data_IF_178298583131
#
_entry.id   IF_178298583131
#
_cell.length_a   1.000
_cell.length_b   1.000
_cell.length_c   1.000
_cell.angle_alpha   90.00
_cell.angle_beta   90.00
_cell.angle_gamma   90.00
#
_symmetry.space_group_name_H-M   'P 1'
#
loop_
_entity.id
_entity.type
_entity.pdbx_description
1 polymer ?
#
# COMPACT_ATOMS: atom_id res chain seq x y z
N UNK A 1 -6.13 -18.16 -0.12
CA UNK A 1 -4.79 -18.47 -0.09
C UNK A 1 -3.72 -17.48 -0.56
N UNK A 2 -2.89 -16.60 -0.39
CA UNK A 2 -2.20 -15.66 -0.47
C UNK A 2 -0.91 -16.58 -0.43
N UNK A 3 0.05 -15.29 -1.88
CA UNK A 3 1.45 -15.29 -2.27
C UNK A 3 2.10 -13.57 -1.80
N UNK A 4 2.70 -14.07 -1.52
CA UNK A 4 4.33 -13.04 -1.67
C UNK A 4 5.40 -13.08 -2.69
N UNK A 5 5.77 -12.14 -3.68
CA UNK A 5 6.63 -12.04 -4.74
C UNK A 5 7.72 -10.70 -4.45
N UNK A 6 8.56 -10.84 -4.02
CA UNK A 6 9.69 -9.63 -4.18
C UNK A 6 10.30 -9.55 -5.02
N UNK A 7 10.58 -8.17 -5.44
CA UNK A 7 11.67 -7.88 -6.80
C UNK A 7 12.47 -7.14 -5.71
N UNK A 8 12.77 -6.77 -4.35
CA UNK A 8 13.71 -6.61 -3.64
C UNK A 8 15.42 -6.90 -3.73
N UNK A 9 16.02 -6.98 -4.06
CA UNK A 9 17.15 -8.48 -4.09
C UNK A 9 18.29 -7.18 -4.30
N UNK A 10 18.08 -5.88 -4.28
CA UNK A 10 19.13 -4.78 -3.78
C UNK A 10 19.72 -4.79 -2.62
N UNK A 11 18.86 -4.55 -1.67
CA UNK A 11 19.16 -4.34 0.04
C UNK A 11 19.14 -5.33 0.33
N UNK A 12 20.77 -5.70 0.99
CA UNK A 12 21.30 -6.43 2.02
C UNK A 12 20.03 -6.84 3.12
N UNK A 13 19.90 -8.23 3.20
CA UNK A 13 18.88 -8.82 4.19
C UNK A 13 17.34 -8.82 3.88
N UNK A 14 16.79 -7.61 2.64
CA UNK A 14 15.48 -7.79 2.23
C UNK A 14 14.66 -9.40 2.11
N UNK A 15 15.64 -9.64 1.30
CA UNK A 15 15.10 -10.98 0.61
C UNK A 15 14.84 -11.78 2.46
N UNK A 16 15.95 -12.08 3.12
CA UNK A 16 15.70 -12.99 4.59
C UNK A 16 14.75 -12.17 5.79
N UNK A 17 14.53 -10.62 5.35
CA UNK A 17 13.25 -10.34 5.96
C UNK A 17 12.21 -10.97 5.39
N UNK A 18 11.64 -10.17 4.48
CA UNK A 18 10.30 -10.97 3.43
C UNK A 18 9.89 -12.22 3.77
N UNK A 19 11.37 -13.41 3.78
CA UNK A 19 10.97 -14.95 3.76
C UNK A 19 10.87 -14.91 4.81
N UNK A 20 11.13 -14.67 6.37
CA UNK A 20 11.37 -14.22 8.11
C UNK A 20 9.37 -14.41 8.34
N UNK A 21 8.95 -13.07 7.85
CA UNK A 21 7.67 -12.89 7.52
C UNK A 21 6.75 -13.65 6.81
N UNK A 22 7.34 -13.78 6.13
CA UNK A 22 6.06 -15.17 4.93
C UNK A 22 6.47 -16.63 5.87
N UNK A 23 7.27 -16.41 6.43
CA UNK A 23 7.16 -18.20 7.66
C UNK A 23 6.11 -17.46 8.39
N UNK A 24 6.62 -16.56 9.26
CA UNK A 24 5.90 -16.22 10.93
C UNK A 24 4.18 -16.49 10.32
N UNK A 25 3.84 -15.72 9.02
CA UNK A 25 2.25 -15.59 8.50
C UNK A 25 2.04 -16.98 7.34
N UNK A 26 2.38 -17.66 7.37
CA UNK A 26 2.22 -19.28 6.44
C UNK A 26 2.04 -18.98 5.44
N UNK A 27 2.82 -17.69 5.08
CA UNK A 27 2.81 -17.15 3.38
C UNK A 27 3.82 -17.24 2.84
N UNK A 28 4.27 -17.84 1.61
CA UNK A 28 5.27 -18.75 0.69
C UNK A 28 5.40 -17.31 -0.15
N UNK A 29 6.85 -17.20 0.00
CA UNK A 29 7.46 -15.79 -0.56
C UNK A 29 8.68 -16.28 -1.78
N UNK A 30 8.49 -16.07 -3.01
CA UNK A 30 9.39 -16.06 -4.19
C UNK A 30 9.61 -15.01 -4.31
N UNK A 31 11.25 -14.65 -4.81
CA UNK A 31 12.14 -13.79 -5.14
C UNK A 31 12.24 -13.62 -6.64
N UNK A 32 11.89 -12.77 -7.60
CA UNK A 32 12.38 -12.76 -8.51
C UNK A 32 13.23 -11.54 -8.95
N UNK A 33 14.02 -11.31 -9.87
CA UNK A 33 14.99 -10.24 -10.48
C UNK A 33 14.71 -10.13 -12.03
N UNK A 34 13.83 -10.68 -12.98
CA UNK A 34 13.34 -9.71 -14.00
C UNK A 34 11.91 -9.71 -14.17
N UNK A 35 11.39 -9.35 -15.16
CA UNK A 35 10.27 -8.80 -15.67
C UNK A 35 9.55 -10.28 -15.96
N UNK A 36 10.43 -10.91 -16.64
CA UNK A 36 9.83 -12.40 -17.29
C UNK A 36 9.57 -13.49 -15.89
N UNK A 37 10.58 -13.64 -15.26
CA UNK A 37 10.26 -14.35 -13.82
C UNK A 37 8.59 -13.64 -12.93
N UNK A 38 9.14 -12.48 -13.05
CA UNK A 38 8.23 -12.12 -12.35
C UNK A 38 6.62 -12.59 -12.55
N UNK A 39 6.50 -12.29 -14.71
CA UNK A 39 5.75 -12.90 -15.07
C UNK A 39 5.10 -14.56 -14.83
N UNK A 40 6.39 -15.29 -15.23
CA UNK A 40 6.34 -16.55 -14.83
C UNK A 40 6.11 -17.12 -13.27
N UNK A 41 6.40 -16.25 -12.39
CA UNK A 41 6.04 -16.87 -10.73
C UNK A 41 3.75 -15.92 -10.92
N UNK A 42 3.85 -15.13 -11.25
CA UNK A 42 2.70 -14.74 -10.88
C UNK A 42 1.92 -15.79 -12.17
N UNK A 43 1.90 -16.26 -12.97
CA UNK A 43 1.25 -17.14 -14.02
C UNK A 43 1.47 -18.59 -12.88
N UNK A 44 2.18 -18.92 -12.70
CA UNK A 44 2.43 -20.16 -11.47
C UNK A 44 1.48 -20.27 -10.78
N UNK A 45 1.11 -19.08 -10.02
CA UNK A 45 0.38 -18.41 -8.82
C UNK A 45 -0.70 -18.22 -9.07
N UNK A 46 -1.43 -18.45 -10.15
CA UNK A 46 -2.99 -17.99 -10.77
C UNK A 46 -4.11 -18.53 -10.25
N UNK A 47 -3.60 -19.93 -9.37
CA UNK A 47 -4.56 -19.92 -8.18
C UNK A 47 -4.85 -19.58 -7.05
N UNK A 48 -4.07 -18.65 -6.71
CA UNK A 48 -3.84 -18.10 -5.36
C UNK A 48 -5.02 -16.76 -5.68
N UNK A 49 -5.79 -16.52 -4.49
CA UNK A 49 -7.15 -15.51 -4.47
C UNK A 49 -6.12 -13.84 -4.14
N UNK A 50 -4.83 -14.06 -3.79
CA UNK A 50 -4.30 -12.86 -3.72
C UNK A 50 -3.05 -12.62 -3.95
N UNK A 51 -2.53 -12.13 -4.67
CA UNK A 51 -0.64 -12.20 -4.88
C UNK A 51 0.18 -10.93 -4.63
N UNK A 52 0.51 -10.40 -3.45
CA UNK A 52 1.51 -9.52 -3.02
C UNK A 52 2.78 -9.41 -3.66
N UNK A 53 2.97 -8.18 -4.57
CA UNK A 53 4.48 -7.45 -4.93
C UNK A 53 4.87 -7.00 -4.15
N UNK A 54 6.27 -7.18 -2.93
CA UNK A 54 7.26 -6.48 -2.66
C UNK A 54 7.60 -5.79 -3.67
N UNK A 55 8.27 -4.37 -3.58
CA UNK A 55 9.29 -3.69 -4.73
C UNK A 55 9.89 -2.77 -3.56
N UNK A 56 11.37 -2.44 -4.17
CA UNK A 56 12.60 -1.89 -4.05
C UNK A 56 11.93 -0.37 -3.37
N UNK A 57 12.47 -0.05 -2.32
CA UNK A 57 11.87 1.71 -2.26
C UNK A 57 13.09 1.83 -3.44
N UNK A 58 12.25 3.52 -4.06
CA UNK A 58 13.60 4.35 -4.65
C UNK A 58 13.15 5.53 -4.90
N UNK A 59 14.38 6.12 -4.75
CA UNK A 59 14.03 7.66 -4.52
C UNK A 59 13.46 8.65 -6.04
N UNK A 60 12.34 9.40 -5.21
CA UNK A 60 11.69 9.73 -6.49
C UNK A 60 12.30 10.56 -7.53
N UNK A 61 13.35 11.12 -7.15
CA UNK A 61 14.71 11.89 -7.99
C UNK A 61 15.57 10.55 -9.24
N UNK A 62 15.30 9.53 -9.01
CA UNK A 62 16.19 8.57 -9.88
C UNK A 62 15.51 8.12 -11.12
N UNK A 63 15.13 8.86 -11.75
CA UNK A 63 14.01 8.58 -13.13
C UNK A 63 14.42 7.31 -13.89
N UNK A 64 15.79 7.39 -13.62
CA UNK A 64 16.53 5.93 -14.33
C UNK A 64 15.69 4.95 -13.94
N UNK A 65 15.70 4.69 -11.87
CA UNK A 65 15.59 3.38 -11.54
C UNK A 65 14.20 3.09 -12.15
N UNK A 66 13.14 4.42 -11.88
CA UNK A 66 11.82 4.45 -11.40
C UNK A 66 11.55 4.02 -12.86
N UNK A 67 12.04 4.02 -14.17
CA UNK A 67 11.70 3.45 -15.23
C UNK A 67 11.47 1.96 -15.82
N UNK A 68 12.96 2.06 -14.71
CA UNK A 68 13.36 0.58 -14.59
C UNK A 68 12.48 -0.36 -14.24
N UNK A 69 12.04 0.02 -13.20
CA UNK A 69 10.75 -0.78 -12.05
C UNK A 69 9.47 -0.78 -12.84
N UNK A 70 9.46 0.16 -13.47
CA UNK A 70 7.98 0.39 -14.29
C UNK A 70 7.93 -0.83 -15.37
N UNK A 71 9.22 -1.14 -15.89
CA UNK A 71 9.08 -2.07 -16.79
C UNK A 71 8.58 -3.45 -15.99
N UNK A 72 9.55 -3.43 -14.37
CA UNK A 72 8.93 -4.86 -14.65
C UNK A 72 7.58 -4.95 -13.38
N UNK A 73 6.95 -3.97 -13.04
CA UNK A 73 6.21 -3.94 -12.26
C UNK A 73 4.64 -4.04 -13.83
N UNK A 74 4.85 -3.57 -15.03
CA UNK A 74 4.62 -3.74 -16.10
C UNK A 74 4.01 -5.62 -16.16
N UNK A 75 4.52 -6.34 -15.80
CA UNK A 75 4.79 -7.50 -15.63
C UNK A 75 3.55 -8.23 -14.95
N UNK A 76 3.32 -7.40 -13.95
CA UNK A 76 2.06 -7.84 -13.21
C UNK A 76 0.62 -7.85 -13.99
N UNK A 77 0.71 -7.12 -15.10
CA UNK A 77 -0.60 -7.28 -15.80
C UNK A 77 -2.00 -6.15 -15.28
N UNK A 78 -2.90 -6.26 -16.45
CA UNK A 78 -3.66 -4.97 -16.27
C UNK A 78 -4.47 -5.10 -14.69
N UNK A 79 -4.85 -5.91 -13.98
CA UNK A 79 -5.74 -6.57 -13.24
C UNK A 79 -4.85 -6.09 -11.61
N UNK A 80 -3.37 -5.69 -12.13
CA UNK A 80 -2.57 -5.15 -10.53
C UNK A 80 -2.79 -3.88 -10.10
N UNK A 81 -3.11 -3.78 -8.79
CA UNK A 81 -2.99 -2.34 -8.15
C UNK A 81 -2.34 -2.28 -7.84
N UNK A 82 -1.55 -0.76 -7.94
CA UNK A 82 -0.16 -0.14 -7.10
C UNK A 82 -0.85 0.87 -6.17
N UNK A 83 -0.13 0.39 -4.89
CA UNK A 83 -0.46 1.23 -3.71
C UNK A 83 1.09 1.77 -3.59
N UNK A 84 1.13 3.00 -3.50
CA UNK A 84 2.53 4.10 -3.14
C UNK A 84 2.52 3.99 -1.78
N UNK A 85 3.37 3.63 -1.00
CA UNK A 85 3.72 3.80 0.24
C UNK A 85 4.30 5.11 0.88
N UNK A 86 3.72 6.05 1.20
CA UNK A 86 4.75 7.09 2.03
C UNK A 86 4.55 7.10 3.31
N UNK A 87 6.08 7.55 4.17
CA UNK A 87 6.04 8.20 5.28
C UNK A 87 5.17 9.46 5.78
N UNK A 88 4.57 9.47 6.73
CA UNK A 88 4.02 10.60 7.36
C UNK A 88 4.72 11.75 7.90
N UNK A 89 6.25 11.56 7.86
CA UNK A 89 7.20 12.40 8.45
C UNK A 89 7.26 13.30 7.13
N UNK A 90 7.21 12.85 5.93
CA UNK A 90 7.83 13.83 5.02
C UNK A 90 7.06 14.73 4.60
N UNK A 91 8.13 15.75 4.58
CA UNK A 91 7.00 17.60 4.24
C UNK A 91 6.31 17.57 3.11
N UNK A 92 5.42 18.22 3.48
CA UNK A 92 4.31 18.43 2.44
C UNK A 92 5.00 18.47 0.61
N UNK A 93 5.64 19.36 0.86
CA UNK A 93 6.23 19.66 -0.88
C UNK A 93 6.77 18.86 -1.35
N UNK A 94 8.11 17.45 -0.18
CA UNK A 94 8.59 15.89 -0.79
C UNK A 94 7.65 15.41 -1.36
N UNK A 95 6.54 15.22 -0.26
CA UNK A 95 5.44 14.16 -0.13
C UNK A 95 4.81 14.38 -2.05
N UNK A 96 4.12 15.55 -1.80
CA UNK A 96 3.57 15.84 -3.47
C UNK A 96 4.62 15.77 -4.66
N UNK A 97 5.94 16.16 -4.39
CA UNK A 97 6.75 15.74 -5.24
C UNK A 97 6.78 13.81 -5.61
N UNK A 98 6.94 13.38 -4.55
CA UNK A 98 6.95 12.08 -4.40
C UNK A 98 6.14 11.71 -5.55
N UNK A 99 4.65 11.76 -5.08
CA UNK A 99 3.56 11.82 -5.86
C UNK A 99 3.48 11.72 -7.23
N UNK A 100 3.96 13.08 -7.84
CA UNK A 100 3.83 13.50 -9.08
C UNK A 100 4.79 12.44 -9.85
N UNK A 101 6.17 12.09 -9.03
CA UNK A 101 7.27 11.30 -9.84
C UNK A 101 6.66 9.74 -10.14
N UNK A 102 5.76 9.44 -9.22
CA UNK A 102 5.31 8.24 -9.50
C UNK A 102 3.87 7.80 -9.82
N UNK A 103 3.13 9.19 -10.75
CA UNK A 103 1.89 9.06 -11.24
C UNK A 103 2.19 8.64 -12.75
N UNK A 104 3.30 7.88 -13.22
CA UNK A 104 3.72 7.13 -14.40
C UNK A 104 2.78 5.94 -13.86
N UNK A 105 3.09 5.50 -12.45
CA UNK A 105 2.98 3.66 -12.23
C UNK A 105 1.27 3.61 -12.07
N UNK A 106 0.51 4.58 -12.47
CA UNK A 106 -0.90 4.86 -11.84
C UNK A 106 -1.47 4.06 -11.10
N UNK A 107 -0.67 4.22 -10.04
CA UNK A 107 -1.13 4.21 -8.25
C UNK A 107 -2.70 4.24 -8.19
N UNK A 108 -3.47 3.40 -7.48
CA UNK A 108 -4.62 3.46 -7.42
C UNK A 108 -4.95 4.15 -5.72
N UNK A 109 -3.65 3.66 -4.97
CA UNK A 109 -4.32 4.23 -3.09
C UNK A 109 -2.96 4.58 -3.21
N UNK A 110 -2.97 4.87 -1.57
CA UNK A 110 -1.77 5.37 -0.89
C UNK A 110 -1.73 4.92 0.28
N UNK A 111 -0.50 4.12 0.88
CA UNK A 111 -0.31 3.88 2.06
C UNK A 111 0.14 4.42 3.21
N UNK A 112 -0.20 4.98 4.14
CA UNK A 112 0.68 5.74 5.19
C UNK A 112 1.23 5.15 6.18
N UNK A 113 2.56 5.42 6.14
CA UNK A 113 3.68 4.49 7.10
C UNK A 113 4.03 5.43 7.85
N UNK A 114 4.48 5.10 9.21
CA UNK A 114 5.26 5.72 10.39
C UNK A 114 4.51 6.90 10.88
N UNK A 115 3.21 6.48 11.04
CA UNK A 115 1.62 7.51 11.44
C UNK A 115 1.93 7.59 13.43
N UNK A 116 3.42 6.82 13.91
CA UNK A 116 3.58 6.63 15.32
C UNK A 116 4.40 7.67 15.45
N UNK A 117 5.21 7.79 14.50
CA UNK A 117 6.44 8.60 14.24
C UNK A 117 6.23 10.71 14.29
N UNK A 118 4.93 10.82 14.20
CA UNK A 118 4.67 11.84 13.92
C UNK A 118 3.18 12.66 14.36
N UNK A 119 2.78 13.59 15.54
CA UNK A 119 1.51 13.94 15.68
C UNK A 119 1.43 15.24 14.83
N UNK A 120 1.83 15.91 13.69
CA UNK A 120 1.50 16.04 12.52
C UNK A 120 1.56 15.40 11.16
N UNK A 121 0.01 15.20 11.01
CA UNK A 121 -0.33 14.68 9.85
C UNK A 121 -1.14 15.67 8.56
N UNK A 122 -0.88 16.46 9.20
CA UNK A 122 -1.85 17.88 8.10
C UNK A 122 -0.81 18.06 6.71
N UNK A 123 0.53 17.90 6.77
CA UNK A 123 1.11 17.63 5.19
C UNK A 123 0.91 16.14 4.96
N UNK A 124 -0.30 15.19 5.34
CA UNK A 124 -0.43 14.14 4.62
C UNK A 124 -1.75 14.97 3.91
N UNK A 125 -2.99 15.06 4.80
CA UNK A 125 -3.82 15.45 3.85
C UNK A 125 -3.89 16.92 3.05
N UNK A 126 -2.78 17.36 3.38
CA UNK A 126 -3.04 18.60 2.07
C UNK A 126 -2.21 17.80 0.65
N UNK A 127 -1.13 17.07 0.94
CA UNK A 127 -0.57 16.62 -0.08
C UNK A 127 -1.78 15.20 -0.74
N UNK A 128 -2.43 14.50 -0.44
CA UNK A 128 -3.64 13.84 -0.75
C UNK A 128 -5.04 14.57 -1.57
N UNK A 129 -5.18 15.72 -0.81
CA UNK A 129 -6.26 16.13 -1.24
C UNK A 129 -6.04 16.78 -2.27
N UNK A 130 -4.93 17.30 -2.80
CA UNK A 130 -4.58 18.20 -3.96
C UNK A 130 -4.65 17.56 -4.96
N UNK A 131 -4.16 16.26 -4.65
CA UNK A 131 -3.95 14.78 -5.87
C UNK A 131 -5.15 13.90 -6.01
N UNK A 132 -6.30 13.98 -4.93
CA UNK A 132 -7.55 13.41 -4.57
C UNK A 132 -6.98 11.40 -4.63
N UNK A 133 -6.17 11.16 -4.08
CA UNK A 133 -5.72 9.54 -3.73
C UNK A 133 -6.48 9.50 -2.88
N UNK A 134 -7.03 8.22 -2.67
CA UNK A 134 -7.33 7.92 -1.51
C UNK A 134 -6.49 6.90 -0.85
N UNK A 135 -6.44 6.76 0.30
CA UNK A 135 -5.56 6.30 1.64
C UNK A 135 -6.28 4.83 1.36
N UNK A 136 -5.37 3.95 1.43
CA UNK A 136 -6.05 2.19 1.43
C UNK A 136 -5.57 1.72 3.17
N UNK A 137 -4.22 2.17 3.79
CA UNK A 137 -3.75 1.33 4.20
C UNK A 137 -3.12 2.55 5.30
N UNK A 138 -2.74 2.13 6.93
CA UNK A 138 -2.53 2.95 7.69
C UNK A 138 -1.43 2.13 8.59
N UNK A 139 -0.07 2.47 8.94
CA UNK A 139 0.86 1.41 9.88
C UNK A 139 1.20 2.52 10.93
N UNK A 140 1.24 2.19 12.28
CA UNK A 140 1.37 3.08 12.96
C UNK A 140 2.59 2.42 14.22
N UNK A 141 3.01 1.47 13.88
CA UNK A 141 3.81 0.80 14.64
C UNK A 141 4.71 -0.05 13.65
N UNK A 142 5.72 -0.99 14.76
CA UNK A 142 6.50 -1.95 13.97
C UNK A 142 6.20 -2.97 14.11
N UNK A 143 5.03 -3.86 15.17
CA UNK A 143 4.66 -5.16 15.12
C UNK A 143 4.05 -5.38 13.90
N UNK A 144 4.25 -6.40 13.54
CA UNK A 144 3.75 -7.29 12.19
C UNK A 144 2.40 -8.99 12.62
N UNK A 145 1.71 -9.03 12.43
CA UNK A 145 1.17 -7.68 11.64
C UNK A 145 -0.17 -6.48 12.36
N UNK A 146 0.32 -6.60 13.79
CA UNK A 146 -0.53 -5.73 14.24
C UNK A 146 -0.79 -4.43 14.49
N UNK A 147 0.13 -3.34 13.41
CA UNK A 147 0.45 -2.31 13.67
C UNK A 147 0.07 -1.74 12.20
N UNK A 148 -0.86 -2.66 11.11
CA UNK A 148 -1.41 -2.24 10.20
C UNK A 148 -3.19 -1.85 10.55
N UNK A 149 -3.78 -0.93 9.57
CA UNK A 149 -5.21 -0.71 9.84
C UNK A 149 -5.53 -0.38 8.43
N UNK A 150 -6.67 -0.77 8.11
CA UNK A 150 -7.73 0.17 7.00
C UNK A 150 -7.52 1.50 6.92
N UNK A 151 -7.38 2.53 6.72
CA UNK A 151 -7.58 3.88 6.61
C UNK A 151 -9.21 4.40 6.17
N UNK A 152 -8.96 4.89 7.72
CA UNK A 152 -10.49 5.59 7.99
C UNK A 152 -10.21 6.92 8.30
N UNK A 153 -11.23 7.23 7.52
CA UNK A 153 -11.52 9.27 8.01
C UNK A 153 -11.45 9.89 9.22
N UNK A 154 -12.03 8.57 10.16
CA UNK A 154 -12.37 9.30 11.72
C UNK A 154 -10.82 9.26 12.14
N UNK A 155 -9.49 8.04 12.10
CA UNK A 155 -8.13 8.11 12.45
C UNK A 155 -7.68 9.38 11.84
N UNK A 156 -8.04 9.41 10.48
CA UNK A 156 -6.86 10.95 10.03
C UNK A 156 -6.88 11.89 10.97
N UNK A 157 -8.62 11.95 10.99
CA UNK A 157 -9.48 13.49 11.38
C UNK A 157 -8.31 13.30 13.24
N UNK A 158 -8.69 12.10 13.93
CA UNK A 158 -8.60 12.38 15.05
C UNK A 158 -6.63 12.45 15.65
N UNK A 159 -5.50 12.60 14.28
CA UNK A 159 -4.34 12.04 14.72
C UNK A 159 -3.99 13.71 13.87
N UNK A 160 -5.20 14.70 13.90
CA UNK A 160 -4.83 16.32 13.35
C UNK A 160 -4.24 16.70 14.63
N UNK A 161 -3.35 17.13 14.67
CA UNK A 161 -3.16 18.40 15.87
C UNK A 161 -3.76 20.03 15.74
N UNK A 162 -4.81 20.15 16.79
CA UNK A 162 -5.52 21.62 16.90
C UNK A 162 -6.90 21.03 16.59
N UNK A 163 -6.98 19.93 15.92
CA UNK A 163 -8.43 19.86 15.77
C UNK A 163 -9.44 18.95 17.36
N UNK A 164 -10.37 19.76 18.07
CA UNK A 164 -11.02 19.47 18.74
C UNK A 164 -11.88 18.52 18.06
N UNK A 165 -11.95 17.60 18.11
CA UNK A 165 -13.36 16.81 16.83
C UNK A 165 -13.92 15.99 18.13
N UNK A 166 -14.80 16.33 18.03
CA UNK A 166 -16.17 15.92 18.82
C UNK A 166 -16.47 14.37 18.37
N UNK A 167 -15.60 13.27 19.06
CA UNK A 167 -15.39 12.10 18.71
C UNK A 167 -16.78 11.01 18.60
N UNK A 168 -17.90 11.62 19.44
CA UNK A 168 -19.55 11.04 19.52
C UNK A 168 -20.02 11.65 18.11
N UNK A 169 -19.58 12.78 17.60
CA UNK A 169 -20.34 13.17 16.43
C UNK A 169 -19.78 12.71 15.05
N UNK A 170 -18.60 12.36 15.21
CA UNK A 170 -17.90 11.60 14.40
C UNK A 170 -18.16 9.91 14.28
N UNK A 171 -17.98 9.48 14.87
CA UNK A 171 -19.02 8.35 15.17
C UNK A 171 -20.35 8.22 14.83
N UNK A 172 -21.00 9.18 15.54
CA UNK A 172 -22.41 9.06 14.81
C UNK A 172 -22.56 8.98 13.27
N UNK A 173 -21.61 10.28 12.82
CA UNK A 173 -21.93 10.39 11.81
C UNK A 173 -21.32 9.73 10.46
N UNK A 174 -20.11 9.10 10.56
CA UNK A 174 -19.21 7.66 9.50
C UNK A 174 -18.87 6.47 10.78
N UNK A 175 -19.17 6.42 11.65
CA UNK A 175 -18.92 5.03 12.08
C UNK A 175 -19.88 3.95 11.68
N UNK A 176 -20.76 4.61 10.98
CA UNK A 176 -21.77 3.42 10.72
C UNK A 176 -21.95 2.31 9.35
N UNK A 177 -20.96 2.59 8.99
CA UNK A 177 -20.83 1.79 7.51
C UNK A 177 -19.44 1.30 7.46
N UNK A 178 -18.77 0.24 7.97
CA UNK A 178 -18.26 -0.97 7.50
C UNK A 178 -19.01 -1.12 6.08
N UNK A 179 -18.71 -1.41 4.88
CA UNK A 179 -19.05 -2.31 4.10
C UNK A 179 -18.68 -3.74 4.56
N UNK A 180 -19.70 -4.13 4.99
CA UNK A 180 -19.67 -6.08 4.89
C UNK A 180 -19.30 -6.18 3.49
N UNK A 181 -18.18 -7.39 3.25
CA UNK A 181 -18.30 -7.42 2.01
C UNK A 181 -19.60 -8.21 1.73
N UNK A 182 -20.20 -7.42 0.17
CA UNK A 182 -21.31 -7.68 -0.13
C UNK A 182 -20.81 -9.43 -0.92
N UNK A 183 -21.49 -10.29 -0.33
CA UNK A 183 -21.41 -11.96 -0.86
C UNK A 183 -21.49 -11.85 -2.64
N UNK A 184 -20.69 -11.64 -3.34
CA UNK A 184 -20.87 -12.01 -4.68
C UNK A 184 -21.42 -13.38 -4.93
N UNK A 185 -22.02 -14.03 -4.27
CA UNK A 185 -22.55 -15.56 -4.73
C UNK A 185 -24.01 -15.70 -5.20
N UNK A 186 -24.42 -14.28 -5.56
CA UNK A 186 -25.66 -14.18 -5.53
C UNK A 186 -26.23 -13.95 -7.36
N UNK A 187 -24.99 -13.81 -8.20
CA UNK A 187 -25.17 -13.70 -9.46
C UNK A 187 -24.92 -14.84 -10.78
N UNK A 188 -24.49 -15.69 -10.31
CA UNK A 188 -24.25 -17.12 -11.38
C UNK A 188 -25.47 -18.29 -11.82
N UNK A 189 -26.70 -18.02 -11.10
CA UNK A 189 -27.86 -18.84 -11.23
C UNK A 189 -28.80 -17.97 -11.74
N UNK A 190 -29.16 -17.26 -12.60
CA UNK A 190 -30.08 -16.71 -13.35
C UNK A 190 -29.18 -16.06 -14.92
N UNK A 191 -29.24 -17.16 -15.61
CA UNK A 191 -29.32 -17.10 -17.23
C UNK A 191 -29.32 -18.39 -17.60
#
# INVERSE_FOLDING_TARGET
SVRMITIDNYRIGARQQIETYGGIMGVPVSCVETAEDLRKTIAFHSDADLILVDTVGKSPRDAVKLAEMQRILAACGPAAELHLALSATTKASDMAQAMRQFEPFDYKAVVITKLDETDRIGNVVSALAERRKPISYITNGQRVPQDIERARAERILMSLEGFRVDRARIEERYGGASPQPEDRRVRAERS
#
